data_IF_136809959491
#
_entry.id   IF_136809959491
#
_cell.length_a   1.000
_cell.length_b   1.000
_cell.length_c   1.000
_cell.angle_alpha   90.00
_cell.angle_beta   90.00
_cell.angle_gamma   90.00
#
_symmetry.space_group_name_H-M   'P 1'
#
loop_
_entity.id
_entity.type
_entity.pdbx_description
1 polymer ?
#
# COMPACT_ATOMS: atom_id res chain seq x y z
N UNK A 1 -8.99 6.63 7.69
CA UNK A 1 -8.10 7.41 7.74
C UNK A 1 -8.48 9.02 8.18
N UNK A 2 -8.63 9.47 9.15
CA UNK A 2 -8.83 10.76 9.35
C UNK A 2 -8.94 11.81 9.00
N UNK A 3 -9.49 13.22 9.45
CA UNK A 3 -9.76 14.35 8.03
C UNK A 3 -8.16 14.76 7.87
N UNK A 4 -7.74 15.21 8.85
CA UNK A 4 -6.14 15.82 9.05
C UNK A 4 -5.17 15.14 8.12
N UNK A 5 -5.15 13.52 8.17
CA UNK A 5 -4.47 12.77 7.40
C UNK A 5 -4.81 12.92 5.80
N UNK A 6 -6.01 12.55 5.83
CA UNK A 6 -6.16 13.17 4.19
C UNK A 6 -6.68 14.26 3.55
N UNK A 7 -6.51 15.01 4.58
CA UNK A 7 -6.49 16.58 3.78
C UNK A 7 -4.55 16.81 3.53
N UNK A 8 -4.04 16.09 4.25
CA UNK A 8 -1.93 15.82 4.01
C UNK A 8 -1.99 15.27 2.93
N UNK A 9 -2.30 14.06 2.50
CA UNK A 9 -2.50 13.19 1.06
C UNK A 9 -2.98 13.98 0.45
N UNK A 10 -4.02 14.60 0.54
CA UNK A 10 -4.53 14.88 -1.01
C UNK A 10 -3.40 16.37 -1.05
N UNK A 11 -3.02 16.94 0.13
CA UNK A 11 -1.37 18.24 -0.30
C UNK A 11 -0.48 17.11 -1.07
N UNK A 12 -0.14 16.28 -1.02
CA UNK A 12 1.10 15.65 -2.04
C UNK A 12 0.62 14.86 -2.99
N UNK A 13 -0.82 14.31 -3.41
CA UNK A 13 -1.26 13.36 -4.46
C UNK A 13 -1.85 14.34 -5.59
N UNK A 14 -2.48 15.49 -5.09
CA UNK A 14 -2.85 16.69 -6.06
C UNK A 14 -2.32 18.17 -6.15
N UNK A 15 -2.44 18.98 -6.97
CA UNK A 15 -1.68 20.09 -7.10
C UNK A 15 -2.62 21.24 -7.29
N UNK A 16 -4.14 20.93 -7.59
CA UNK A 16 -4.93 21.60 -7.58
C UNK A 16 -5.96 22.13 -6.41
N UNK A 17 -5.88 23.49 -6.16
CA UNK A 17 -6.86 23.48 -4.61
C UNK A 17 -8.10 23.11 -4.51
N UNK A 18 -8.47 23.62 -5.87
CA UNK A 18 -10.63 23.65 -5.67
C UNK A 18 -10.50 21.76 -5.96
N UNK A 19 -9.97 21.43 -6.50
CA UNK A 19 -10.09 19.71 -6.53
C UNK A 19 -9.83 19.07 -4.82
N UNK A 20 -8.69 19.22 -4.31
CA UNK A 20 -8.31 18.94 -2.95
C UNK A 20 -9.51 19.39 -2.10
N UNK A 21 -10.22 20.66 -2.12
CA UNK A 21 -11.32 21.59 -1.15
C UNK A 21 -12.42 20.65 -1.63
N UNK A 22 -13.01 20.26 -2.71
CA UNK A 22 -13.79 19.26 -3.25
C UNK A 22 -14.09 18.32 -2.46
N UNK A 23 -12.34 17.26 -2.82
CA UNK A 23 -12.24 15.66 -2.25
C UNK A 23 -12.56 16.13 -0.24
N UNK A 24 -11.90 17.39 -0.01
CA UNK A 24 -12.51 17.29 1.55
C UNK A 24 -13.83 17.29 1.99
N UNK A 25 -14.63 18.35 1.47
CA UNK A 25 -16.28 18.53 1.46
C UNK A 25 -16.99 16.74 1.25
N UNK A 26 -15.94 16.01 0.25
CA UNK A 26 -16.93 14.64 -0.21
C UNK A 26 -16.38 14.14 1.11
N UNK A 27 -15.64 13.85 1.35
CA UNK A 27 -14.74 13.74 2.63
C UNK A 27 -16.35 14.16 4.36
N UNK A 28 -16.16 15.28 4.66
CA UNK A 28 -16.60 15.61 5.51
C UNK A 28 -18.48 15.39 5.46
N UNK A 29 -18.77 15.26 4.52
CA UNK A 29 -20.23 14.77 3.79
C UNK A 29 -20.50 13.03 4.21
N UNK A 30 -19.35 12.22 4.19
CA UNK A 30 -19.42 10.63 4.47
C UNK A 30 -19.45 10.58 3.23
N UNK A 31 -19.43 11.15 2.01
CA UNK A 31 -19.38 10.23 0.45
C UNK A 31 -18.45 9.67 -0.08
N UNK A 32 -17.12 9.61 0.79
CA UNK A 32 -15.60 9.74 -0.10
C UNK A 32 -15.16 8.67 1.74
N UNK A 33 -14.51 7.86 1.92
CA UNK A 33 -14.42 7.36 3.07
C UNK A 33 -12.64 6.90 3.07
N UNK A 34 -11.92 7.12 3.31
CA UNK A 34 -10.58 7.09 2.75
C UNK A 34 -9.72 6.60 3.41
N UNK A 35 -9.17 4.89 2.89
CA UNK A 35 -8.57 3.77 3.14
C UNK A 35 -7.39 3.72 2.83
N UNK A 36 -6.27 3.77 4.06
CA UNK A 36 -4.52 3.57 3.67
C UNK A 36 -4.49 2.28 3.63
N UNK A 37 -4.10 1.38 2.23
CA UNK A 37 -3.21 0.59 2.30
C UNK A 37 -2.06 0.27 2.05
N UNK A 38 -1.26 -0.38 2.97
CA UNK A 38 0.07 -1.33 2.98
C UNK A 38 -0.07 -2.50 2.36
N UNK A 39 0.93 -2.53 1.53
CA UNK A 39 1.54 -3.78 0.99
C UNK A 39 3.29 -3.75 0.94
N UNK A 40 3.17 -4.79 1.76
CA UNK A 40 4.62 -5.53 2.20
C UNK A 40 5.05 -6.27 1.78
N UNK A 41 6.37 -6.22 0.54
CA UNK A 41 6.69 -7.61 -0.27
C UNK A 41 7.80 -7.85 0.85
N UNK A 42 7.78 -8.94 1.53
CA UNK A 42 8.72 -9.19 1.80
C UNK A 42 10.02 -10.63 0.86
N UNK A 43 11.04 -10.31 0.64
CA UNK A 43 11.50 -11.63 -0.36
C UNK A 43 12.81 -12.18 0.25
N UNK A 44 13.52 -13.34 0.26
CA UNK A 44 14.90 -13.33 0.25
C UNK A 44 15.15 -14.05 -1.13
N UNK A 45 16.89 -13.12 -1.18
CA UNK A 45 17.27 -13.68 -2.08
C UNK A 45 18.97 -13.73 -2.65
N UNK A 46 19.18 -14.34 -2.73
CA UNK A 46 20.71 -14.75 -2.48
C UNK A 46 21.92 -13.49 -2.97
N UNK A 47 22.88 -13.21 -2.59
CA UNK A 47 23.94 -11.84 -3.06
C UNK A 47 24.57 -12.68 -3.63
N UNK A 48 25.61 -12.41 -4.44
CA UNK A 48 26.38 -12.71 -5.30
C UNK A 48 27.65 -13.75 -4.91
N UNK A 49 27.32 -14.05 -3.86
CA UNK A 49 28.00 -14.86 -2.93
C UNK A 49 27.29 -15.96 -2.16
N UNK A 50 26.16 -16.16 -3.14
CA UNK A 50 24.99 -17.02 -2.10
C UNK A 50 24.59 -17.41 -0.75
N UNK A 51 24.86 -15.76 -0.18
CA UNK A 51 24.50 -15.79 1.29
C UNK A 51 23.09 -15.32 0.91
N UNK A 52 22.26 -15.32 1.51
CA UNK A 52 20.25 -15.32 1.47
C UNK A 52 20.25 -13.45 2.22
N UNK A 53 19.91 -12.59 1.45
CA UNK A 53 19.25 -11.82 1.83
C UNK A 53 17.84 -11.71 2.03
N UNK A 54 17.25 -10.73 3.19
CA UNK A 54 16.24 -10.69 3.49
C UNK A 54 16.10 -9.30 2.64
N UNK A 55 14.80 -9.16 1.69
CA UNK A 55 14.44 -7.41 1.82
C UNK A 55 13.60 -7.06 1.99
N UNK A 56 12.59 -6.22 1.96
CA UNK A 56 11.53 -5.70 2.42
C UNK A 56 11.39 -4.19 2.00
N UNK A 57 10.16 -4.25 1.11
CA UNK A 57 9.62 -3.24 -0.01
C UNK A 57 7.95 -3.08 0.93
N UNK A 58 7.85 -1.46 1.36
CA UNK A 58 6.57 -1.47 1.46
C UNK A 58 6.05 -0.23 0.49
N UNK A 59 5.09 -0.40 0.08
CA UNK A 59 4.16 0.47 -0.51
C UNK A 59 2.78 1.00 0.14
N UNK A 60 2.70 2.23 -0.12
CA UNK A 60 1.19 2.93 0.78
C UNK A 60 0.82 3.25 -0.31
N UNK A 61 -0.75 3.25 -0.30
CA UNK A 61 -1.83 3.78 -1.12
C UNK A 61 -2.96 4.28 -0.51
N UNK A 62 -3.47 5.32 -1.19
CA UNK A 62 -5.03 5.64 -0.39
C UNK A 62 -6.43 5.09 -1.65
N UNK A 63 -7.18 4.40 -1.06
CA UNK A 63 -8.69 4.07 -1.58
C UNK A 63 -9.62 5.14 -1.07
N UNK A 64 -9.95 5.56 -1.93
CA UNK A 64 -11.41 6.49 -1.57
C UNK A 64 -12.61 5.47 -1.78
N UNK A 65 -12.47 4.85 -2.05
CA UNK A 65 -13.90 3.74 -2.00
C UNK A 65 -13.32 2.68 -1.55
N UNK A 66 -12.28 2.00 -0.59
CA UNK A 66 -11.60 0.65 -0.43
C UNK A 66 -12.49 0.41 0.84
N UNK A 67 -12.89 -0.90 0.98
CA UNK A 67 -13.19 -1.22 1.90
C UNK A 67 -11.87 -2.33 2.30
N UNK A 68 -11.79 -2.03 4.01
CA UNK A 68 -11.04 -3.16 4.97
C UNK A 68 -11.03 -4.84 4.67
N UNK A 69 -12.04 -5.03 4.07
CA UNK A 69 -12.51 -6.48 3.79
C UNK A 69 -11.88 -7.00 2.91
N UNK A 70 -10.87 -6.41 1.85
CA UNK A 70 -10.18 -6.29 0.78
C UNK A 70 -8.62 -6.48 0.80
N UNK A 71 -8.20 -6.09 1.54
CA UNK A 71 -6.65 -6.32 1.83
C UNK A 71 -6.65 -7.67 2.08
N UNK A 72 -6.27 -7.90 0.62
CA UNK A 72 -5.22 -9.51 0.64
C UNK A 72 -3.57 -9.61 0.28
N UNK A 73 -3.04 -10.23 0.85
CA UNK A 73 -1.26 -10.24 1.14
C UNK A 73 -1.18 -10.89 -0.20
N UNK A 74 -0.41 -9.82 -0.74
CA UNK A 74 -0.19 -10.90 -2.41
C UNK A 74 1.55 -11.05 -1.97
N UNK A 75 1.80 -12.13 -2.06
CA UNK A 75 2.58 -13.63 -1.94
C UNK A 75 3.49 -12.94 -3.25
N UNK A 76 4.92 -12.56 -3.71
CA UNK A 76 5.92 -12.36 -4.74
C UNK A 76 6.45 -13.72 -5.16
N UNK A 77 6.64 -14.28 -6.16
CA UNK A 77 7.04 -15.25 -6.88
C UNK A 77 8.66 -14.29 -7.59
N UNK A 78 9.76 -15.14 -6.56
CA UNK A 78 11.44 -14.79 -7.76
C UNK A 78 11.53 -15.89 -7.89
N UNK A 79 12.47 -15.56 -8.98
CA UNK A 79 13.15 -16.77 -10.03
C UNK A 79 12.26 -18.22 -9.92
N UNK A 80 10.84 -17.39 -10.06
CA UNK A 80 9.99 -18.85 -10.37
C UNK A 80 9.48 -19.77 -9.07
N UNK A 81 9.88 -19.68 -7.88
CA UNK A 81 9.45 -20.21 -6.64
C UNK A 81 9.05 -19.16 -5.50
N UNK A 82 7.84 -19.73 -5.39
CA UNK A 82 6.91 -18.84 -4.21
C UNK A 82 7.53 -19.17 -3.03
N UNK A 83 6.83 -18.23 -1.55
CA UNK A 83 7.54 -18.41 -0.17
C UNK A 83 7.23 -19.80 0.32
N UNK A 84 6.02 -20.36 0.45
CA UNK A 84 5.81 -22.04 0.60
C UNK A 84 6.79 -23.24 -0.32
N UNK A 85 7.05 -22.86 -1.31
CA UNK A 85 7.90 -23.49 -2.00
C UNK A 85 9.57 -23.64 -0.96
N UNK A 86 10.00 -22.41 -0.38
CA UNK A 86 11.17 -21.95 0.44
C UNK A 86 11.09 -23.08 1.81
N UNK A 87 9.68 -23.31 2.22
CA UNK A 87 9.78 -23.73 3.80
C UNK A 87 10.02 -25.47 3.27
N UNK A 88 9.56 -25.68 2.30
CA UNK A 88 9.24 -27.13 2.25
C UNK A 88 10.81 -28.03 1.60
N UNK A 89 11.55 -27.65 1.64
CA UNK A 89 13.12 -27.99 2.00
C UNK A 89 14.21 -27.79 2.91
#
# INVERSE_FOLDING_TARGET
MDRAGYAEYLSSAFKDADYREKLLQDFDRGSVKPVLFSMVISYDAPNAFGTPLRAHSQCEYVDEWGDETKANEILVMIDGQDNADWLNN
#
